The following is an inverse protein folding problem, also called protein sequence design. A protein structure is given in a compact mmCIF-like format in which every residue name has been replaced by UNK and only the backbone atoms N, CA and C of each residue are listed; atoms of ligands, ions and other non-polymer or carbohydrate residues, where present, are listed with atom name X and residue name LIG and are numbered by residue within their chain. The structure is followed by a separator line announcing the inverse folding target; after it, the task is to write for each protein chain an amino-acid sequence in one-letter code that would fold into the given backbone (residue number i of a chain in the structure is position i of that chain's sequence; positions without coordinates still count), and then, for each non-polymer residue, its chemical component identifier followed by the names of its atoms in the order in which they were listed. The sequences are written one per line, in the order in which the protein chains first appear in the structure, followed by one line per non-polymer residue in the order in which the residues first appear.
data_IF_082841679653
#
_entry.id   IF_082841679653
#
_cell.length_a   1.000
_cell.length_b   1.000
_cell.length_c   1.000
_cell.angle_alpha   90.00
_cell.angle_beta   90.00
_cell.angle_gamma   90.00
#
_symmetry.space_group_name_H-M   'P 1'
#
loop_
_entity.id
_entity.type
_entity.pdbx_description
1 polymer ?
#
# COMPACT_ATOMS: atom_id res chain seq x y z
N UNK A 1 -54.04 -19.09 -12.74
CA UNK A 1 -52.54 -18.17 -12.35
C UNK A 1 -52.59 -16.77 -12.86
N UNK A 2 -53.10 -15.96 -11.74
CA UNK A 2 -53.27 -14.49 -12.29
C UNK A 2 -52.27 -13.61 -12.69
N UNK A 3 -52.24 -13.32 -13.81
CA UNK A 3 -50.67 -12.53 -14.59
C UNK A 3 -50.30 -11.65 -13.20
N UNK A 4 -51.16 -10.88 -12.39
CA UNK A 4 -50.52 -9.90 -11.17
C UNK A 4 -49.44 -11.24 -10.49
N UNK A 5 -49.59 -12.33 -9.94
CA UNK A 5 -48.44 -12.99 -9.21
C UNK A 5 -47.24 -13.44 -9.97
N UNK A 6 -47.57 -13.66 -12.04
CA UNK A 6 -45.99 -14.24 -11.91
C UNK A 6 -45.19 -12.53 -11.85
N UNK A 7 -45.96 -11.46 -12.36
CA UNK A 7 -45.09 -10.16 -12.41
C UNK A 7 -44.51 -10.07 -10.68
N UNK A 8 -44.93 -10.04 -9.62
CA UNK A 8 -44.47 -10.22 -8.78
C UNK A 8 -43.59 -11.15 -8.89
N UNK A 9 -43.57 -12.79 -9.00
CA UNK A 9 -42.30 -13.36 -9.10
C UNK A 9 -41.24 -13.21 -9.67
N UNK A 10 -41.51 -12.27 -10.89
CA UNK A 10 -40.50 -12.14 -11.95
C UNK A 10 -39.94 -10.75 -11.01
N UNK A 11 -40.30 -9.67 -10.72
CA UNK A 11 -39.73 -9.03 -10.15
C UNK A 11 -38.94 -9.01 -9.01
N UNK A 12 -39.28 -9.70 -8.28
CA UNK A 12 -38.40 -10.92 -6.95
C UNK A 12 -37.76 -10.77 -7.34
N UNK A 13 -37.63 -11.90 -8.21
CA UNK A 13 -36.34 -12.73 -8.89
C UNK A 13 -35.47 -11.70 -9.72
N UNK A 14 -35.73 -10.40 -10.48
CA UNK A 14 -34.85 -9.56 -10.84
C UNK A 14 -34.04 -8.65 -9.42
N UNK A 15 -34.80 -8.30 -8.78
CA UNK A 15 -34.50 -8.11 -6.92
C UNK A 15 -33.60 -8.47 -6.55
N UNK A 16 -33.26 -9.85 -6.60
CA UNK A 16 -32.28 -11.04 -5.77
C UNK A 16 -31.36 -10.48 -6.41
N UNK A 17 -31.29 -10.94 -8.17
CA UNK A 17 -30.46 -10.91 -8.99
C UNK A 17 -29.50 -10.03 -8.73
N UNK A 18 -30.20 -8.54 -9.14
CA UNK A 18 -29.68 -7.38 -8.96
C UNK A 18 -28.60 -7.23 -7.78
N UNK A 19 -29.05 -7.29 -6.55
CA UNK A 19 -28.59 -7.71 -5.37
C UNK A 19 -27.21 -8.21 -5.13
N UNK A 20 -27.20 -9.79 -5.49
CA UNK A 20 -25.85 -10.60 -6.05
C UNK A 20 -24.92 -9.86 -6.74
N UNK A 21 -25.71 -9.20 -8.05
CA UNK A 21 -24.69 -8.47 -8.68
C UNK A 21 -24.03 -7.35 -7.69
N UNK A 22 -24.68 -6.44 -6.98
CA UNK A 22 -24.03 -5.19 -6.17
C UNK A 22 -23.16 -5.73 -5.38
N UNK A 23 -23.27 -7.18 -4.68
CA UNK A 23 -22.67 -7.73 -3.32
C UNK A 23 -21.35 -8.14 -4.12
N UNK A 24 -21.44 -9.05 -4.86
CA UNK A 24 -20.25 -9.66 -5.95
C UNK A 24 -19.27 -8.24 -6.35
N UNK A 25 -19.68 -7.39 -7.29
CA UNK A 25 -18.93 -6.14 -7.70
C UNK A 25 -18.76 -5.36 -6.48
N UNK A 26 -19.65 -5.17 -5.43
CA UNK A 26 -18.58 -4.41 -4.23
C UNK A 26 -18.12 -5.09 -3.37
N UNK A 27 -18.07 -6.49 -3.10
CA UNK A 27 -16.96 -7.32 -2.43
C UNK A 27 -15.77 -7.70 -3.16
N UNK A 28 -15.89 -7.58 -4.71
CA UNK A 28 -14.60 -7.55 -5.41
C UNK A 28 -13.58 -5.78 -5.62
N UNK A 29 -14.73 -4.88 -5.22
CA UNK A 29 -13.89 -3.87 -5.37
C UNK A 29 -13.47 -3.55 -3.73
N UNK A 30 -14.21 -3.80 -2.78
CA UNK A 30 -13.99 -3.60 -1.33
C UNK A 30 -12.79 -4.78 -1.08
N UNK A 31 -12.74 -5.84 -1.90
CA UNK A 31 -11.96 -6.68 -1.07
C UNK A 31 -10.26 -6.45 -2.27
N UNK A 32 -10.49 -5.20 -3.23
CA UNK A 32 -8.95 -4.83 -4.16
C UNK A 32 -8.23 -3.89 -3.44
N UNK A 33 -9.91 -2.88 -2.90
CA UNK A 33 -9.32 -1.56 -2.13
C UNK A 33 -8.67 -1.90 -0.64
N UNK A 34 -9.32 -2.93 0.33
CA UNK A 34 -8.60 -3.55 1.44
C UNK A 34 -7.45 -4.30 0.96
N UNK A 35 -7.43 -4.67 -0.33
CA UNK A 35 -5.80 -5.32 0.01
C UNK A 35 -5.04 -4.35 -0.72
N UNK A 36 -5.43 -3.48 -1.22
CA UNK A 36 -3.96 -2.08 -1.26
C UNK A 36 -4.08 -1.33 0.01
N UNK A 37 -5.25 -1.17 0.73
CA UNK A 37 -5.61 -0.13 1.64
C UNK A 37 -4.63 -0.72 3.06
N UNK A 38 -5.06 -2.21 3.37
CA UNK A 38 -4.46 -2.76 4.14
C UNK A 38 -2.81 -3.59 3.60
N UNK A 39 -2.66 -3.12 2.79
CA UNK A 39 -1.61 -4.54 1.73
C UNK A 39 -0.22 -4.10 2.85
N UNK A 40 0.26 -5.32 3.49
CA UNK A 40 1.23 -5.45 4.51
C UNK A 40 2.41 -4.44 4.00
N UNK A 41 2.48 -4.01 2.81
CA UNK A 41 3.77 -3.04 2.34
C UNK A 41 3.71 -1.99 2.72
N UNK A 42 2.85 -1.23 3.20
CA UNK A 42 1.87 -0.06 3.91
C UNK A 42 1.91 0.05 5.34
N UNK A 43 2.13 -0.83 6.15
CA UNK A 43 1.96 -1.00 7.45
C UNK A 43 3.52 -1.22 7.52
N UNK A 44 4.14 -2.01 6.64
CA UNK A 44 5.67 -2.33 6.85
C UNK A 44 6.39 -1.11 6.91
N UNK A 45 6.10 -0.41 5.76
CA UNK A 45 6.71 0.78 5.25
C UNK A 45 6.41 2.20 6.69
N UNK A 46 4.95 2.63 7.27
CA UNK A 46 4.73 3.08 8.31
C UNK A 46 5.66 2.93 9.35
N UNK A 47 5.88 1.25 9.87
CA UNK A 47 6.73 0.57 11.15
C UNK A 47 8.19 0.98 10.88
N UNK A 48 8.45 0.75 9.59
CA UNK A 48 10.05 1.23 9.48
C UNK A 48 9.83 2.96 9.61
N UNK A 49 9.70 3.53 8.83
CA UNK A 49 9.53 4.95 8.82
C UNK A 49 9.55 5.55 10.18
N UNK A 50 8.77 5.08 11.10
CA UNK A 50 8.33 5.16 12.98
C UNK A 50 9.45 4.57 13.33
N UNK A 51 10.33 3.59 13.07
CA UNK A 51 11.53 2.66 13.78
C UNK A 51 12.42 3.52 13.45
N UNK A 52 12.59 4.67 12.44
CA UNK A 52 13.99 5.05 11.72
C UNK A 52 14.85 6.67 12.07
N UNK A 53 15.85 6.21 13.38
CA UNK A 53 15.85 7.16 14.07
C UNK A 53 16.75 8.57 13.13
N UNK A 54 17.35 7.93 12.22
CA UNK A 54 17.91 9.20 11.26
C UNK A 54 16.53 10.34 10.69
N UNK A 55 15.02 9.78 10.68
CA UNK A 55 14.12 10.26 10.32
C UNK A 55 13.67 11.23 11.34
N UNK A 56 13.61 10.09 12.71
CA UNK A 56 13.18 11.21 13.74
C UNK A 56 14.32 12.07 14.59
N UNK A 57 15.62 11.78 13.72
CA UNK A 57 16.45 13.36 14.58
C UNK A 57 16.47 14.40 13.79
N UNK A 58 15.40 14.81 12.15
CA UNK A 58 15.49 15.55 11.20
C UNK A 58 14.08 15.92 11.50
N UNK A 59 13.07 15.10 11.32
CA UNK A 59 11.52 15.45 11.75
C UNK A 59 11.07 16.06 13.15
N UNK A 60 11.94 15.22 14.06
CA UNK A 60 11.22 15.01 15.51
C UNK A 60 10.41 13.56 16.06
N UNK A 61 9.81 13.61 16.69
CA UNK A 61 9.12 11.89 16.90
C UNK A 61 8.05 12.48 15.99
N UNK A 62 7.82 11.19 15.44
CA UNK A 62 6.98 10.94 14.27
C UNK A 62 5.05 10.95 15.01
N UNK A 63 4.62 12.30 14.09
CA UNK A 63 2.83 12.35 15.04
C UNK A 63 2.15 11.33 14.62
N UNK A 64 1.99 11.69 13.26
CA UNK A 64 1.25 11.02 12.26
C UNK A 64 1.57 11.14 11.08
N UNK A 65 1.10 10.17 10.19
CA UNK A 65 1.34 9.56 8.76
C UNK A 65 0.07 10.24 8.05
N UNK A 66 0.58 10.75 6.94
CA UNK A 66 -0.63 11.14 5.56
C UNK A 66 -1.95 10.43 5.53
N UNK A 67 -3.09 11.03 5.28
CA UNK A 67 -4.14 9.81 5.34
C UNK A 67 -4.34 9.43 3.72
N UNK A 68 -3.52 9.92 3.04
CA UNK A 68 -3.22 9.55 1.31
C UNK A 68 -1.60 8.86 1.63
N UNK A 69 -1.70 7.48 1.16
CA UNK A 69 -0.58 6.51 0.55
C UNK A 69 -0.67 6.43 -0.45
N UNK A 70 0.29 7.24 -1.50
CA UNK A 70 -0.05 7.42 -3.13
C UNK A 70 1.32 6.38 -3.40
N UNK A 71 0.99 5.13 -4.59
CA UNK A 71 2.23 4.49 -5.13
C UNK A 71 2.06 3.71 -6.11
N UNK A 72 2.55 3.10 -6.31
CA UNK A 72 2.61 1.98 -7.56
C UNK A 72 3.01 0.56 -7.30
N UNK A 73 1.93 -0.62 -6.76
CA UNK A 73 2.55 -1.51 -6.94
C UNK A 73 2.72 -2.50 -7.86
N UNK A 74 3.52 -2.91 -8.37
CA UNK A 74 3.72 -3.76 -9.61
C UNK A 74 4.31 -5.42 -9.26
N UNK A 75 3.51 -5.83 -9.36
CA UNK A 75 3.45 -7.77 -9.12
C UNK A 75 4.23 -8.65 -10.21
N UNK A 76 4.74 -8.84 -10.85
CA UNK A 76 5.18 -9.72 -11.91
C UNK A 76 5.80 -11.10 -11.56
N UNK A 77 5.49 -12.56 -12.50
CA UNK A 77 6.07 -13.70 -12.13
C UNK A 77 5.96 -14.50 -10.77
N UNK A 78 5.21 -14.00 -9.69
CA UNK A 78 5.64 -14.01 -8.11
C UNK A 78 6.38 -13.30 -7.54
N UNK A 79 7.14 -11.95 -8.27
CA UNK A 79 7.92 -11.40 -7.46
C UNK A 79 7.07 -9.71 -7.72
N UNK A 80 7.09 -9.34 -6.44
CA UNK A 80 5.86 -8.07 -6.50
C UNK A 80 7.13 -6.71 -6.00
N UNK A 81 6.95 -5.37 -6.81
CA UNK A 81 7.71 -4.35 -6.65
C UNK A 81 6.76 -3.36 -5.83
N UNK A 82 7.06 -2.75 -4.55
CA UNK A 82 5.90 -1.62 -4.42
C UNK A 82 6.55 -0.40 -3.72
N UNK A 83 6.12 0.40 -4.76
CA UNK A 83 6.77 2.23 -4.71
C UNK A 83 5.84 2.73 -3.68
N UNK A 84 6.08 3.20 -2.63
CA UNK A 84 4.50 3.83 -1.71
C UNK A 84 5.79 5.11 -0.99
N UNK A 85 4.84 6.22 -1.90
CA UNK A 85 4.86 8.06 -1.36
C UNK A 85 4.00 8.13 -0.01
N UNK A 86 4.74 8.17 0.96
CA UNK A 86 3.64 8.71 2.18
C UNK A 86 4.08 10.25 3.33
N UNK A 87 3.54 10.76 3.41
CA UNK A 87 3.62 12.09 3.81
C UNK A 87 3.71 11.84 5.60
N UNK A 88 4.67 11.70 6.24
CA UNK A 88 5.46 11.67 7.48
C UNK A 88 5.18 13.16 8.06
N UNK A 89 4.13 13.11 9.26
CA UNK A 89 4.14 14.35 9.81
C UNK A 89 4.68 14.30 11.29
N UNK A 90 5.74 14.82 11.31
CA UNK A 90 6.42 14.94 12.46
C UNK A 90 6.62 15.67 13.77
N UNK A 91 7.33 16.03 14.40
CA UNK A 91 6.54 17.28 15.66
C UNK A 91 7.08 18.41 15.41
N UNK A 92 8.46 18.32 14.28
CA UNK A 92 9.10 19.64 13.91
C UNK A 92 8.64 20.24 12.60
N UNK A 93 8.35 19.06 11.82
CA UNK A 93 8.17 19.10 10.15
C UNK A 93 7.46 18.12 9.73
N UNK A 94 7.01 18.11 8.96
CA UNK A 94 5.89 17.15 7.69
C UNK A 94 7.01 17.13 6.51
N UNK A 95 7.64 15.27 5.98
CA UNK A 95 8.26 15.66 4.97
C UNK A 95 7.46 14.60 3.97
N UNK A 96 7.90 14.10 2.73
CA UNK A 96 6.94 13.06 2.10
C UNK A 96 8.01 12.30 2.11
N UNK A 97 8.34 11.37 2.29
CA UNK A 97 8.60 10.10 2.63
C UNK A 97 8.40 8.51 0.98
N UNK A 98 9.59 8.45 0.96
CA UNK A 98 9.43 7.29 -0.77
C UNK A 98 9.76 6.04 0.06
N UNK A 99 8.93 4.79 -0.18
CA UNK A 99 9.64 3.77 0.17
C UNK A 99 9.19 2.69 -0.77
N UNK A 100 10.68 2.10 -1.73
CA UNK A 100 10.29 1.05 -1.87
C UNK A 100 10.47 -0.58 -1.41
N UNK A 101 9.55 -1.31 -1.57
CA UNK A 101 9.27 -2.56 -0.94
C UNK A 101 9.46 -3.46 -2.28
N UNK A 102 10.04 -4.57 -1.82
CA UNK A 102 10.18 -6.22 -2.52
C UNK A 102 9.49 -6.93 -2.25
N UNK A 103 8.71 -8.23 -2.58
CA UNK A 103 8.60 -9.41 -2.12
C UNK A 103 8.77 -10.41 -3.05
N UNK A 104 9.49 -10.94 -2.72
CA UNK A 104 10.21 -12.22 -4.12
C UNK A 104 9.67 -13.86 -3.73
N UNK A 105 9.44 -14.70 -4.34
CA UNK A 105 9.38 -15.93 -4.32
C UNK A 105 8.56 -16.00 -2.84
N UNK A 106 7.25 -15.61 -2.53
CA UNK A 106 6.37 -16.21 -1.65
C UNK A 106 6.47 -15.73 -0.36
N UNK A 107 7.50 -14.83 -0.11
CA UNK A 107 7.93 -14.59 1.42
C UNK A 107 7.57 -12.50 1.42
N UNK A 108 7.34 -12.68 3.18
CA UNK A 108 7.04 -11.63 3.40
C UNK A 108 7.62 -10.28 2.67
N UNK A 109 7.03 -9.09 2.87
CA UNK A 109 7.24 -7.98 1.80
C UNK A 109 8.34 -7.55 2.46
N UNK A 110 9.67 -7.20 2.15
CA UNK A 110 10.88 -6.46 2.85
C UNK A 110 11.05 -4.78 1.82
N UNK A 111 11.71 -3.53 2.99
CA UNK A 111 11.85 -2.61 2.61
C UNK A 111 13.34 -2.70 2.21
N UNK A 112 13.57 -2.58 0.80
CA UNK A 112 14.67 -2.21 -0.46
C UNK A 112 15.73 -1.08 -0.11
N UNK A 113 14.65 -0.16 -0.57
CA UNK A 113 15.19 1.43 -0.45
C UNK A 113 14.08 2.33 0.60
N UNK A 114 14.70 3.03 1.45
CA UNK A 114 13.52 4.33 1.65
C UNK A 114 13.89 5.60 1.92
N UNK A 115 13.65 6.77 0.94
CA UNK A 115 14.27 8.01 1.28
C UNK A 115 13.04 8.81 1.83
N UNK A 116 13.52 10.22 2.09
CA UNK A 116 12.50 11.31 1.67
C UNK A 116 13.33 12.75 1.61
N UNK A 117 12.06 13.31 0.87
CA UNK A 117 12.31 14.82 0.17
C UNK A 117 12.68 15.50 1.28
N UNK A 118 13.77 16.53 1.64
CA UNK A 118 13.66 17.80 2.95
C UNK A 118 13.10 18.84 2.37
N UNK A 119 13.16 19.71 2.72
CA UNK A 119 12.58 21.15 2.52
C UNK A 119 13.51 21.80 0.78
N UNK A 120 14.53 21.41 0.50
CA UNK A 120 16.07 21.95 0.19
C UNK A 120 15.53 21.11 -1.51
N UNK A 121 14.83 20.19 -1.31
CA UNK A 121 14.35 19.17 -2.26
C UNK A 121 15.19 18.23 -2.67
N UNK A 122 16.07 17.88 -1.68
CA UNK A 122 17.28 16.91 -1.47
C UNK A 122 16.53 15.48 -1.21
N UNK A 123 16.96 14.41 -1.92
CA UNK A 123 16.38 13.51 -1.46
C UNK A 123 17.33 13.02 -0.43
N UNK A 124 17.04 12.00 0.99
CA UNK A 124 17.85 11.80 2.01
C UNK A 124 17.77 10.75 2.01
N UNK A 125 18.39 9.47 2.02
CA UNK A 125 18.38 7.96 2.24
C UNK A 125 18.38 7.60 4.09
N UNK A 126 17.37 6.80 4.06
CA UNK A 126 17.03 6.77 5.27
C UNK A 126 17.92 4.89 5.82
N UNK A 127 17.49 3.87 4.63
CA UNK A 127 18.34 3.00 4.29
C UNK A 127 19.52 3.08 3.66
N UNK A 128 20.78 2.38 4.74
CA UNK A 128 21.95 1.97 4.09
C UNK A 128 22.13 0.98 2.41
N UNK A 129 22.47 1.74 1.68
CA UNK A 129 22.85 1.20 0.42
C UNK A 129 23.24 -0.43 0.56
N UNK A 130 24.57 -0.62 1.76
CA UNK A 130 24.97 -2.14 1.73
C UNK A 130 24.51 -2.52 1.95
N UNK A 131 23.11 -2.65 3.34
CA UNK A 131 22.38 -3.64 3.71
C UNK A 131 21.31 -4.25 2.71
N UNK A 132 20.55 -3.62 1.82
CA UNK A 132 20.17 -3.55 0.76
C UNK A 132 20.89 -4.76 -0.58
N UNK A 133 21.87 -3.90 -0.55
CA UNK A 133 22.44 -4.92 -2.01
C UNK A 133 22.70 -6.27 -0.97
N UNK A 134 22.72 -6.53 0.30
CA UNK A 134 22.92 -8.14 1.08
C UNK A 134 21.62 -8.89 0.43
N UNK A 135 20.62 -8.50 0.19
CA UNK A 135 19.39 -9.07 0.13
C UNK A 135 18.95 -8.61 -1.00
N UNK A 136 19.40 -8.59 -2.33
CA UNK A 136 19.44 -9.13 -3.57
C UNK A 136 20.80 -9.87 -3.84
N UNK A 137 20.11 -11.03 -4.43
CA UNK A 137 21.41 -11.68 -4.82
C UNK A 137 21.51 -11.04 -6.44
N UNK A 138 23.17 -10.52 -6.23
CA UNK A 138 23.74 -10.36 -7.42
C UNK A 138 23.20 -10.90 -8.56
N UNK A 139 22.36 -10.18 -9.40
CA UNK A 139 22.38 -10.83 -10.88
C UNK A 139 23.68 -10.04 -11.97
N UNK A 140 24.81 -11.19 -11.60
CA UNK A 140 25.72 -11.29 -12.68
C UNK A 140 25.52 -11.43 -14.27
N UNK A 141 25.58 -10.17 -14.88
CA UNK A 141 25.47 -9.96 -15.91
C UNK A 141 26.20 -11.29 -16.91
#
# INVERSE_FOLDING_TARGET
MTTKKIIIIVASIVMVLGLIVLLFVGGIIGAVFYGIGNSEAATVSKDFLKSNERLKQDIGEVKSFGKFVTGNINVRNGDGTAELSIKVNGERKSVDASVELMYRSGHQWRVTAASYQNEAGQTVDLLNPYESRKLVPRMAA
#
